data_IF_266023150447
#
_entry.id   IF_266023150447
#
_cell.length_a   1.000
_cell.length_b   1.000
_cell.length_c   1.000
_cell.angle_alpha   90.00
_cell.angle_beta   90.00
_cell.angle_gamma   90.00
#
_symmetry.space_group_name_H-M   'P 1'
#
loop_
_entity.id
_entity.type
_entity.pdbx_description
1 polymer ?
#
# COMPACT_ATOMS: atom_id res chain seq x y z
N UNK A 1 5.72 17.18 26.67
CA UNK A 1 5.43 18.26 25.83
C UNK A 1 5.33 18.24 24.12
N UNK A 2 3.96 17.72 23.74
CA UNK A 2 3.48 17.02 22.96
C UNK A 2 3.56 18.10 21.40
N UNK A 3 4.45 18.18 20.90
CA UNK A 3 4.87 19.48 20.02
C UNK A 3 3.72 19.18 18.52
N UNK A 4 2.46 19.47 18.62
CA UNK A 4 1.58 19.80 17.24
C UNK A 4 2.36 20.33 15.94
N UNK A 5 2.87 19.15 15.79
CA UNK A 5 2.51 19.11 14.29
C UNK A 5 1.20 19.36 12.86
N UNK A 6 0.54 20.37 13.28
CA UNK A 6 -0.08 20.88 12.27
C UNK A 6 0.08 21.85 11.47
N UNK A 7 0.15 21.78 10.38
CA UNK A 7 0.92 22.42 9.89
C UNK A 7 0.65 21.36 7.70
N UNK A 8 -0.62 22.13 7.35
CA UNK A 8 -0.81 21.90 5.92
C UNK A 8 0.21 22.05 4.69
N UNK A 9 0.66 20.92 4.58
CA UNK A 9 1.58 20.79 3.56
C UNK A 9 1.84 19.72 3.21
N UNK A 10 2.52 18.60 4.02
CA UNK A 10 2.96 17.73 2.99
C UNK A 10 2.36 16.38 4.42
N UNK A 11 1.00 15.89 4.05
CA UNK A 11 0.51 14.28 5.15
C UNK A 11 1.62 13.40 4.74
N UNK A 12 2.80 12.72 6.29
CA UNK A 12 3.19 11.39 5.63
C UNK A 12 2.00 10.27 4.90
N UNK A 13 1.83 9.42 4.37
CA UNK A 13 1.01 8.46 4.57
C UNK A 13 1.59 7.63 5.53
N UNK A 14 0.35 6.71 5.75
CA UNK A 14 0.29 5.92 7.18
C UNK A 14 0.50 4.24 6.69
N UNK A 15 0.31 4.30 4.81
CA UNK A 15 0.63 2.73 4.30
C UNK A 15 0.54 3.43 2.70
N UNK A 16 1.44 2.46 2.14
CA UNK A 16 1.66 2.08 0.60
C UNK A 16 0.37 2.55 0.57
N UNK A 17 -0.96 2.16 0.37
CA UNK A 17 -2.04 1.73 -0.34
C UNK A 17 -2.63 3.60 -0.41
N UNK A 18 -2.28 3.94 0.73
CA UNK A 18 -2.97 5.79 0.63
C UNK A 18 -1.97 6.61 -0.64
N UNK A 19 -0.76 5.81 -1.24
CA UNK A 19 -0.02 6.76 -2.17
C UNK A 19 -0.22 5.73 -3.94
N UNK A 20 -0.79 4.29 -3.34
CA UNK A 20 -1.56 3.40 -4.22
C UNK A 20 -2.17 3.69 -5.25
N UNK A 21 -2.54 4.70 -6.13
CA UNK A 21 -3.95 5.16 -7.11
C UNK A 21 -4.70 3.96 -7.67
N UNK A 22 -3.97 2.62 -7.97
CA UNK A 22 -4.48 1.19 -8.39
C UNK A 22 -5.51 1.34 -7.86
N UNK A 23 -4.71 0.86 -6.37
CA UNK A 23 -5.36 0.20 -5.60
C UNK A 23 -6.65 1.08 -4.96
N UNK A 24 -6.52 2.33 -4.76
CA UNK A 24 -7.62 3.42 -4.55
C UNK A 24 -8.74 3.41 -5.27
N UNK A 25 -8.25 3.33 -6.54
CA UNK A 25 -9.49 3.05 -7.72
C UNK A 25 -10.16 1.80 -7.36
N UNK A 26 -9.29 0.86 -7.64
CA UNK A 26 -10.68 -0.34 -6.85
C UNK A 26 -11.06 -0.69 -6.04
N UNK A 27 -10.52 -0.35 -4.97
CA UNK A 27 -11.36 0.08 -3.39
C UNK A 27 -12.33 0.97 -3.82
N UNK A 28 -12.17 1.79 -3.94
CA UNK A 28 -13.26 2.69 -4.66
C UNK A 28 -14.33 2.15 -5.08
N UNK A 29 -14.19 1.44 -6.52
CA UNK A 29 -14.97 0.90 -6.97
C UNK A 29 -15.62 -1.02 -6.58
N UNK A 30 -15.01 -1.35 -5.63
CA UNK A 30 -15.81 -2.34 -4.29
C UNK A 30 -16.46 -1.68 -3.28
N UNK A 31 -16.18 -0.75 -2.87
CA UNK A 31 -16.82 -0.42 -1.39
C UNK A 31 -17.56 1.06 -1.87
N UNK A 32 -18.24 1.31 -3.21
CA UNK A 32 -18.75 2.08 -4.04
C UNK A 32 -18.59 3.68 -3.28
N UNK A 33 -17.58 3.82 -2.16
CA UNK A 33 -17.50 5.29 -1.61
C UNK A 33 -15.82 5.62 -1.88
N UNK A 34 -15.49 7.05 -1.28
CA UNK A 34 -14.06 7.55 -1.13
C UNK A 34 -13.51 7.25 0.40
N UNK A 35 -14.70 7.51 1.53
CA UNK A 35 -14.32 6.92 2.93
C UNK A 35 -14.07 5.57 3.47
N UNK A 36 -13.19 5.11 2.87
CA UNK A 36 -12.99 3.51 3.19
C UNK A 36 -11.40 3.33 3.92
N UNK A 37 -11.08 2.35 4.99
CA UNK A 37 -10.56 1.65 6.25
C UNK A 37 -9.15 0.95 5.21
N UNK A 38 -8.78 1.83 4.54
CA UNK A 38 -7.36 1.07 3.34
C UNK A 38 -6.57 -0.03 4.20
N UNK A 39 -6.49 -0.05 5.43
CA UNK A 39 -5.61 -0.84 6.72
C UNK A 39 -6.53 -2.50 6.63
N UNK A 40 -7.42 -2.56 5.52
CA UNK A 40 -8.46 -3.87 5.91
C UNK A 40 -7.92 -4.60 4.38
N UNK A 41 -7.00 -3.68 3.44
CA UNK A 41 -6.66 -4.05 2.24
C UNK A 41 -5.20 -4.45 2.77
N UNK A 42 -4.40 -3.91 3.59
CA UNK A 42 -3.21 -3.67 3.74
C UNK A 42 -2.25 -5.28 3.87
N UNK A 43 -2.79 -6.30 4.27
CA UNK A 43 -2.69 -7.59 4.24
C UNK A 43 -2.50 -8.20 3.14
N UNK A 44 -1.70 -8.92 2.68
CA UNK A 44 -1.59 -9.52 1.10
C UNK A 44 -1.94 -11.53 1.02
N UNK A 45 -2.69 -11.31 2.30
CA UNK A 45 -2.79 -12.81 2.40
C UNK A 45 -4.27 -12.42 2.65
N UNK A 46 -4.78 -11.48 3.09
CA UNK A 46 -6.13 -11.09 2.80
C UNK A 46 -7.39 -11.80 1.94
N UNK A 47 -8.37 -11.66 1.97
CA UNK A 47 -9.06 -11.56 0.50
C UNK A 47 -9.44 -10.79 -0.15
N UNK A 48 -9.66 -9.48 0.94
CA UNK A 48 -10.08 -8.16 0.27
C UNK A 48 -8.84 -8.02 -0.43
N UNK A 49 -7.30 -8.16 0.31
CA UNK A 49 -6.30 -7.73 -0.82
C UNK A 49 -6.18 -8.37 -2.05
N UNK A 50 -6.42 -9.69 -1.89
CA UNK A 50 -6.59 -10.65 -3.54
C UNK A 50 -7.68 -10.01 -4.74
N UNK A 51 -8.83 -9.39 -3.60
CA UNK A 51 -10.12 -8.63 -4.63
C UNK A 51 -9.69 -7.31 -5.92
N UNK A 52 -8.52 -6.36 -4.71
CA UNK A 52 -8.47 -5.76 -5.20
C UNK A 52 -7.14 -5.56 -6.29
N UNK A 53 -6.32 -6.70 -5.90
CA UNK A 53 -5.25 -7.12 -7.24
C UNK A 53 -5.65 -7.84 -8.19
N UNK A 54 -7.09 -8.29 -8.13
CA UNK A 54 -7.68 -9.13 -9.47
C UNK A 54 -8.21 -7.73 -10.18
N UNK A 55 -8.85 -6.87 -9.57
CA UNK A 55 -9.50 -6.20 -10.21
C UNK A 55 -8.63 -5.33 -10.66
N UNK A 56 -7.90 -4.76 -10.24
CA UNK A 56 -6.75 -3.89 -10.86
C UNK A 56 -5.64 -4.35 -11.81
N UNK A 57 -5.89 -6.17 -11.73
CA UNK A 57 -5.30 -7.22 -13.19
C UNK A 57 -6.14 -6.57 -14.14
N UNK A 58 -7.35 -6.78 -14.10
CA UNK A 58 -8.12 -6.81 -15.06
C UNK A 58 -8.47 -5.55 -15.97
N UNK A 59 -8.14 -4.07 -14.45
CA UNK A 59 -8.19 -2.84 -15.71
C UNK A 59 -7.22 -2.51 -16.58
N UNK A 60 -5.93 -3.03 -16.24
CA UNK A 60 -4.33 -2.96 -16.49
C UNK A 60 -4.38 -3.91 -18.09
N UNK A 61 -5.31 -5.02 -17.90
CA UNK A 61 -5.33 -6.00 -18.81
C UNK A 61 -4.21 -7.07 -18.70
N UNK A 62 -3.91 -7.59 -17.35
CA UNK A 62 -3.10 -8.64 -17.16
C UNK A 62 -3.91 -9.37 -16.84
N UNK A 63 -2.95 -10.88 -16.92
CA UNK A 63 -3.78 -12.29 -16.48
C UNK A 63 -3.68 -12.08 -15.30
N UNK A 64 -2.53 -12.30 -14.75
CA UNK A 64 -1.45 -12.24 -13.20
C UNK A 64 -1.16 -10.92 -12.61
N UNK A 65 -1.33 -10.44 -11.94
CA UNK A 65 -1.02 -9.41 -11.09
C UNK A 65 -0.40 -9.87 -9.72
N UNK A 66 0.58 -8.96 -9.00
CA UNK A 66 1.07 -9.35 -7.54
C UNK A 66 2.01 -8.40 -7.84
N UNK A 67 2.48 -7.58 -6.55
CA UNK A 67 2.96 -7.19 -5.94
C UNK A 67 4.25 -7.43 -5.32
N UNK A 68 5.56 -7.34 -5.11
CA UNK A 68 6.78 -7.56 -4.42
C UNK A 68 6.28 -7.21 -3.04
N UNK A 69 6.70 -8.42 -1.90
CA UNK A 69 7.04 -8.21 -0.95
C UNK A 69 8.17 -7.61 -0.37
N UNK A 70 7.92 -6.86 0.87
CA UNK A 70 9.40 -6.15 1.38
C UNK A 70 10.20 -7.14 1.59
N UNK A 71 10.05 -8.35 2.44
CA UNK A 71 10.66 -9.23 3.07
C UNK A 71 11.69 -9.45 1.78
N UNK A 72 10.74 -10.28 0.80
CA UNK A 72 11.42 -11.11 -0.03
C UNK A 72 12.16 -9.78 -0.81
N UNK A 73 11.98 -8.84 -1.07
CA UNK A 73 12.70 -7.32 -1.46
C UNK A 73 13.95 -7.33 -1.29
N UNK A 74 14.15 -7.14 0.38
CA UNK A 74 14.90 -7.45 1.20
C UNK A 74 16.17 -8.27 0.94
N UNK A 75 15.19 -9.55 1.28
CA UNK A 75 16.48 -11.01 1.41
C UNK A 75 17.45 -10.84 -0.47
N UNK A 76 16.45 -10.14 -1.30
CA UNK A 76 17.02 -10.37 -3.03
C UNK A 76 18.07 -8.71 -2.60
N UNK A 77 18.21 -8.34 -2.31
CA UNK A 77 19.15 -7.13 -2.16
C UNK A 77 20.26 -7.74 -1.00
N UNK A 78 20.01 -8.06 -0.20
CA UNK A 78 21.51 -9.14 0.84
C UNK A 78 21.21 -8.02 1.88
N UNK A 79 20.94 -7.16 2.03
CA UNK A 79 21.75 -5.80 2.95
C UNK A 79 20.20 -6.17 3.78
N UNK A 80 20.65 -5.78 5.18
CA UNK A 80 19.76 -5.88 6.72
C UNK A 80 18.74 -4.51 6.23
N UNK A 81 17.32 -5.37 6.71
CA UNK A 81 16.36 -3.31 6.43
C UNK A 81 16.76 -2.12 6.66
N UNK A 82 17.17 -2.23 8.13
CA UNK A 82 17.79 -0.93 8.34
C UNK A 82 18.66 0.14 7.87
N UNK A 83 18.91 -0.95 6.76
CA UNK A 83 20.06 0.02 5.65
C UNK A 83 19.00 0.29 4.33
N UNK A 84 18.27 -0.15 4.48
CA UNK A 84 17.44 0.55 3.20
C UNK A 84 15.82 0.75 4.02
N UNK A 85 15.70 2.03 3.20
CA UNK A 85 15.17 3.12 3.08
C UNK A 85 13.56 2.30 2.53
N UNK A 86 12.63 1.90 3.08
CA UNK A 86 11.05 1.03 2.98
C UNK A 86 10.32 2.02 3.25
N UNK A 87 10.27 3.29 3.53
CA UNK A 87 9.11 3.85 4.53
C UNK A 87 8.10 4.29 3.21
N UNK A 88 7.87 4.38 2.15
CA UNK A 88 7.24 4.18 0.75
C UNK A 88 6.22 3.21 0.89
N UNK A 89 6.90 1.90 1.51
CA UNK A 89 6.24 1.05 1.12
C UNK A 89 5.33 0.31 2.74
N UNK A 90 6.11 0.44 3.84
CA UNK A 90 5.55 -0.29 4.75
C UNK A 90 5.60 1.15 5.79
N UNK A 91 5.68 2.29 5.70
CA UNK A 91 5.16 3.31 6.66
C UNK A 91 6.65 3.30 7.62
N UNK A 92 7.10 2.29 7.94
CA UNK A 92 8.41 2.17 8.95
C UNK A 92 9.80 2.68 8.09
N UNK A 93 10.37 3.73 9.26
CA UNK A 93 11.84 4.15 8.82
C UNK A 93 12.82 3.66 9.65
#
# INVERSE_FOLDING_TARGET
MIDLVQSSKYSVPRSHLEMDLAARKAIKQLEGKDDVHLDKYANPDSERYVKIIELIGQEIGLTTLRYQRIDDMVEAVGLPKDRLCTFCRDGVG
#
